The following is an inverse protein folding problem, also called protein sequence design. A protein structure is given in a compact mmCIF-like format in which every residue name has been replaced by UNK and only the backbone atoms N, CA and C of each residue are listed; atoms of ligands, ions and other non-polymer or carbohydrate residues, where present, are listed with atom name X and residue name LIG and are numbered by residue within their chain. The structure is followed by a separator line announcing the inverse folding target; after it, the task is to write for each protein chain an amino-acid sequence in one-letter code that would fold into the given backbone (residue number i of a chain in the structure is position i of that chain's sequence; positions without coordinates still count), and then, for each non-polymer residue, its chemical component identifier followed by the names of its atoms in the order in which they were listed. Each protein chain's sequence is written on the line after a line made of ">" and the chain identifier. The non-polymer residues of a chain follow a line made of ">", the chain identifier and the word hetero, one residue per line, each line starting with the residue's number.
data_IF_661133558483
#
_entry.id   IF_661133558483
#
_cell.length_a   1.000
_cell.length_b   1.000
_cell.length_c   1.000
_cell.angle_alpha   90.00
_cell.angle_beta   90.00
_cell.angle_gamma   90.00
#
_symmetry.space_group_name_H-M   'P 1'
#
loop_
_entity.id
_entity.type
_entity.pdbx_description
1 polymer ?
#
# COMPACT_ATOMS: atom_id res chain seq x y z
N UNK A 1 -0.83 26.45 1.01
CA UNK A 1 0.59 26.66 1.26
C UNK A 1 0.94 25.26 2.00
N UNK A 2 0.57 24.18 2.33
CA UNK A 2 1.23 22.62 2.17
C UNK A 2 0.85 21.94 1.21
N UNK A 3 -0.01 22.21 0.33
CA UNK A 3 -0.39 21.22 -1.04
C UNK A 3 0.37 21.69 -1.98
N UNK A 4 0.58 23.13 -2.00
CA UNK A 4 1.45 23.58 -3.06
C UNK A 4 2.61 22.98 -3.09
N UNK A 5 3.51 23.42 -1.45
CA UNK A 5 4.83 22.67 -1.55
C UNK A 5 5.18 21.67 -1.72
N UNK A 6 3.82 20.44 -1.43
CA UNK A 6 3.98 19.34 -2.15
C UNK A 6 3.83 19.20 -3.58
N UNK A 7 3.21 19.67 -4.17
CA UNK A 7 3.15 19.45 -5.51
C UNK A 7 4.68 20.25 -6.19
N UNK A 8 4.93 20.89 -5.68
CA UNK A 8 6.15 22.08 -6.09
C UNK A 8 7.88 20.63 -5.78
N UNK A 9 7.52 19.92 -4.78
CA UNK A 9 8.56 18.84 -4.87
C UNK A 9 8.29 17.51 -5.81
N UNK A 10 6.86 17.11 -5.95
CA UNK A 10 6.36 16.57 -7.17
C UNK A 10 7.55 17.00 -8.14
N UNK A 11 7.12 18.29 -8.80
CA UNK A 11 7.54 18.70 -10.24
C UNK A 11 8.66 18.72 -10.29
N UNK A 12 9.61 19.65 -8.98
CA UNK A 12 11.24 18.86 -8.94
C UNK A 12 11.69 17.89 -9.19
N UNK A 13 11.30 16.71 -8.80
CA UNK A 13 11.51 15.38 -8.65
C UNK A 13 11.07 14.72 -10.13
N UNK A 14 10.07 15.19 -10.69
CA UNK A 14 10.30 14.61 -12.37
C UNK A 14 10.76 15.46 -12.81
N UNK A 15 11.19 16.81 -13.35
CA UNK A 15 12.04 17.79 -14.11
C UNK A 15 13.82 17.44 -14.12
N UNK A 16 13.67 17.01 -12.47
CA UNK A 16 15.40 16.90 -12.30
C UNK A 16 15.55 15.66 -11.53
N UNK A 17 16.70 14.90 -12.88
CA UNK A 17 16.94 13.34 -12.58
C UNK A 17 18.25 13.81 -11.55
N UNK A 18 18.53 14.40 -11.14
CA UNK A 18 19.52 14.77 -9.91
C UNK A 18 19.08 14.40 -8.37
N UNK A 19 17.58 15.28 -8.45
CA UNK A 19 16.66 15.63 -7.57
C UNK A 19 15.91 13.94 -7.27
N UNK A 20 15.94 13.31 -8.25
CA UNK A 20 15.22 12.49 -8.37
C UNK A 20 16.52 10.88 -7.52
N UNK A 21 17.25 11.14 -8.00
CA UNK A 21 18.26 10.05 -7.88
C UNK A 21 18.65 9.76 -6.07
N UNK A 22 18.90 11.25 -5.71
CA UNK A 22 18.97 11.43 -4.54
C UNK A 22 17.87 10.91 -3.76
N UNK A 23 16.69 11.36 -4.09
CA UNK A 23 15.60 10.30 -3.69
C UNK A 23 15.74 9.21 -3.53
N UNK A 24 15.74 8.47 -5.02
CA UNK A 24 15.92 7.00 -4.66
C UNK A 24 16.54 6.62 -3.93
N UNK A 25 18.01 6.78 -3.97
CA UNK A 25 19.28 6.30 -3.04
C UNK A 25 18.50 6.34 -1.69
N UNK A 26 17.80 7.28 -1.41
CA UNK A 26 17.58 7.88 0.34
C UNK A 26 16.12 6.92 0.52
N UNK A 27 15.37 6.57 -0.43
CA UNK A 27 14.28 5.54 -0.22
C UNK A 27 14.98 4.05 0.04
N UNK A 28 15.78 3.30 -0.74
CA UNK A 28 16.73 2.31 -1.05
C UNK A 28 17.23 2.61 0.22
N UNK A 29 18.14 3.49 1.39
CA UNK A 29 18.45 3.16 2.35
C UNK A 29 17.46 3.10 3.91
N UNK A 30 15.98 3.78 3.60
CA UNK A 30 15.09 3.80 4.67
C UNK A 30 14.63 2.39 4.65
N UNK A 31 14.55 1.47 3.56
CA UNK A 31 13.19 0.59 3.36
C UNK A 31 14.63 -0.34 3.77
N UNK A 32 15.74 -0.40 3.58
CA UNK A 32 16.90 -1.36 3.63
C UNK A 32 16.90 -1.51 4.94
N UNK A 33 17.14 -0.58 6.02
CA UNK A 33 16.78 -0.34 7.60
C UNK A 33 15.69 -0.69 8.35
N UNK A 34 14.36 -0.35 7.52
CA UNK A 34 12.88 -0.27 8.73
C UNK A 34 12.58 -1.88 7.95
N UNK A 35 12.68 -2.59 7.37
CA UNK A 35 11.87 -3.83 6.89
C UNK A 35 12.71 -5.02 7.73
N UNK A 36 13.72 -5.30 8.32
CA UNK A 36 14.67 -6.45 8.64
C UNK A 36 14.04 -5.53 10.22
N UNK A 37 14.47 -4.74 10.52
CA UNK A 37 13.70 -4.48 12.23
C UNK A 37 12.38 -4.34 12.33
N UNK A 38 11.53 -4.51 11.28
CA UNK A 38 10.68 -4.44 11.71
C UNK A 38 9.59 -6.12 11.70
N UNK A 39 10.34 -6.82 10.87
CA UNK A 39 10.24 -8.53 11.07
C UNK A 39 10.19 -9.14 12.21
N UNK A 40 11.05 -8.44 13.23
CA UNK A 40 11.79 -9.32 14.12
C UNK A 40 10.82 -8.64 15.46
N UNK A 41 10.24 -7.42 15.11
CA UNK A 41 9.68 -6.57 16.77
C UNK A 41 8.15 -7.37 17.03
N UNK A 42 8.59 -7.68 18.77
CA UNK A 42 8.03 -8.64 19.23
C UNK A 42 6.68 -7.45 19.23
N UNK A 43 6.70 -6.48 19.71
CA UNK A 43 5.47 -5.53 19.86
C UNK A 43 4.89 -5.62 18.59
N UNK A 44 4.72 -5.58 17.57
CA UNK A 44 4.32 -6.11 16.34
C UNK A 44 3.80 -7.12 16.05
N UNK A 45 4.62 -8.23 16.65
CA UNK A 45 4.00 -9.39 16.42
C UNK A 45 2.79 -9.90 17.54
N UNK A 46 2.66 -9.02 18.47
CA UNK A 46 1.80 -8.89 19.85
C UNK A 46 0.44 -8.20 18.45
N UNK A 47 0.82 -6.90 18.02
CA UNK A 47 0.12 -6.04 17.09
C UNK A 47 -0.80 -6.59 16.31
N UNK A 48 0.07 -7.58 15.60
CA UNK A 48 -0.85 -8.75 14.83
C UNK A 48 -1.37 -9.28 15.38
N UNK A 49 -1.08 -9.95 16.40
CA UNK A 49 -2.24 -10.94 16.84
C UNK A 49 -3.64 -10.62 17.44
N UNK A 50 -3.55 -9.08 18.06
CA UNK A 50 -4.57 -8.46 18.40
C UNK A 50 -5.33 -7.53 17.51
N UNK A 51 -4.68 -7.47 15.79
CA UNK A 51 -5.65 -7.20 15.34
C UNK A 51 -6.20 -8.81 14.27
N UNK A 52 -5.68 -9.37 14.83
CA UNK A 52 -6.34 -10.78 14.01
C UNK A 52 -8.03 -10.35 15.12
N UNK A 53 -7.48 -11.03 16.75
CA UNK A 53 -8.80 -11.06 17.37
C UNK A 53 -9.72 -9.96 17.45
N UNK A 54 -9.20 -8.77 16.94
CA UNK A 54 -10.23 -7.43 16.50
C UNK A 54 -10.70 -7.36 15.31
N UNK A 55 -10.39 -8.85 14.43
CA UNK A 55 -11.37 -8.82 13.48
C UNK A 55 -10.82 -7.58 12.17
N UNK A 56 -9.64 -6.85 12.93
CA UNK A 56 -9.50 -5.85 11.74
C UNK A 56 -9.37 -6.47 10.01
N UNK A 57 -9.55 -7.28 9.85
CA UNK A 57 -9.12 -8.14 8.27
C UNK A 57 -10.70 -8.25 7.81
N UNK A 58 -11.49 -8.02 8.88
CA UNK A 58 -12.97 -7.94 8.19
C UNK A 58 -13.38 -7.05 7.13
N UNK A 59 -12.65 -5.73 7.48
CA UNK A 59 -12.94 -4.29 6.37
C UNK A 59 -11.68 -4.64 5.38
N UNK A 60 -10.63 -6.02 5.39
CA UNK A 60 -10.15 -5.94 4.25
C UNK A 60 -9.65 -7.55 3.76
N UNK A 61 -9.79 -7.87 2.75
CA UNK A 61 -9.75 -8.89 2.08
C UNK A 61 -7.97 -9.32 1.37
N UNK A 62 -7.50 -10.20 1.71
CA UNK A 62 -6.25 -10.67 1.02
C UNK A 62 -6.17 -11.11 -0.31
N UNK A 63 -5.68 -10.94 -1.46
CA UNK A 63 -5.82 -11.10 -2.33
C UNK A 63 -5.44 -13.05 -2.41
N UNK A 64 -5.00 -13.28 -1.53
CA UNK A 64 -5.54 -14.93 -2.06
C UNK A 64 -7.04 -15.53 -1.23
N UNK A 65 -7.40 -14.55 -0.47
CA UNK A 65 -9.11 -15.24 0.15
C UNK A 65 -9.71 -14.39 -1.54
N UNK A 66 -9.50 -13.31 -2.13
CA UNK A 66 -10.32 -12.92 -3.40
C UNK A 66 -10.20 -13.96 -4.30
N UNK A 67 -9.08 -14.37 -4.38
CA UNK A 67 -8.65 -15.65 -5.46
C UNK A 67 -8.72 -16.59 -5.10
N UNK A 68 -9.41 -17.33 -3.82
CA UNK A 68 -10.07 -18.55 -3.76
C UNK A 68 -11.59 -18.11 -3.87
N UNK A 69 -12.21 -17.62 -3.15
CA UNK A 69 -13.44 -17.01 -3.26
C UNK A 69 -13.86 -17.37 -4.75
N UNK A 70 -13.28 -16.26 -5.79
CA UNK A 70 -13.39 -16.24 -7.61
C UNK A 70 -12.55 -17.42 -7.83
N UNK A 71 -12.29 -18.22 -7.20
CA UNK A 71 -11.46 -19.71 -8.27
C UNK A 71 -10.67 -18.93 -8.92
N UNK A 72 -9.37 -18.55 -8.41
CA UNK A 72 -8.82 -17.71 -9.86
C UNK A 72 -7.45 -18.38 -9.38
N UNK A 73 -6.74 -18.88 -10.35
CA UNK A 73 -5.06 -19.40 -10.18
C UNK A 73 -4.52 -18.87 -11.15
N UNK A 74 -3.34 -18.69 -10.79
CA UNK A 74 -2.49 -17.75 -11.90
C UNK A 74 -1.04 -19.02 -12.21
N UNK A 75 -0.54 -18.68 -13.21
CA UNK A 75 1.35 -19.05 -13.98
C UNK A 75 2.23 -18.75 -13.45
N UNK A 76 2.07 -17.63 -14.07
CA UNK A 76 3.06 -16.97 -13.91
C UNK A 76 2.94 -14.75 -13.24
N UNK A 77 2.68 -14.82 -12.06
CA UNK A 77 2.76 -13.39 -11.26
C UNK A 77 3.76 -12.91 -11.16
N UNK A 78 3.70 -11.02 -11.18
CA UNK A 78 4.83 -9.92 -11.02
C UNK A 78 4.50 -9.32 -9.70
N UNK A 79 5.54 -9.08 -8.86
CA UNK A 79 5.18 -8.18 -7.90
C UNK A 79 6.03 -7.11 -8.20
N UNK A 80 5.65 -5.36 -8.10
CA UNK A 80 5.78 -4.48 -7.98
C UNK A 80 6.14 -4.26 -6.04
N UNK A 81 7.20 -4.04 -6.19
CA UNK A 81 7.78 -3.45 -4.53
C UNK A 81 7.49 -4.54 -3.49
N UNK A 82 8.02 -5.62 -3.77
CA UNK A 82 8.22 -7.36 -3.16
C UNK A 82 8.73 -7.04 -1.95
N UNK A 83 9.67 -6.46 -1.33
CA UNK A 83 10.49 -6.89 -0.28
C UNK A 83 11.28 -7.82 -0.19
N UNK A 84 11.05 -8.17 1.08
CA UNK A 84 11.33 -9.75 1.41
C UNK A 84 10.67 -10.94 0.62
N UNK A 85 9.76 -10.71 -0.32
CA UNK A 85 9.28 -12.27 -0.90
C UNK A 85 8.32 -12.48 -0.13
N UNK A 86 7.20 -12.00 0.76
CA UNK A 86 6.34 -12.66 1.97
C UNK A 86 5.35 -12.96 1.24
N UNK A 87 4.46 -12.22 0.41
CA UNK A 87 3.26 -12.19 -0.04
C UNK A 87 3.56 -13.49 -1.64
N UNK A 88 4.38 -13.08 -1.99
CA UNK A 88 4.32 -14.39 -3.26
C UNK A 88 4.50 -15.83 -2.71
N UNK A 89 5.49 -15.92 -1.30
CA UNK A 89 5.66 -17.29 -0.91
C UNK A 89 4.03 -17.74 -0.20
N UNK A 90 3.18 -17.03 -0.07
CA UNK A 90 2.46 -17.16 0.83
C UNK A 90 1.15 -17.43 -0.41
N UNK A 91 0.70 -16.56 -1.64
CA UNK A 91 0.06 -16.83 -2.93
C UNK A 91 0.91 -18.68 -3.40
N UNK A 92 1.92 -18.74 -3.34
CA UNK A 92 2.46 -20.12 -4.17
C UNK A 92 2.06 -21.24 -3.45
N UNK A 93 2.37 -21.15 -1.26
CA UNK A 93 1.62 -21.53 -0.44
C UNK A 93 0.34 -22.26 -0.84
N UNK A 94 -0.49 -21.08 -0.67
CA UNK A 94 -2.10 -20.94 -0.94
C UNK A 94 -2.37 -21.38 -1.98
N UNK A 95 -1.76 -21.97 -3.00
CA UNK A 95 -2.25 -22.46 -4.43
C UNK A 95 -2.75 -21.56 -5.01
N UNK A 96 -2.49 -20.20 -5.13
CA UNK A 96 -2.87 -19.63 -6.35
C UNK A 96 -2.20 -18.94 -6.86
N UNK A 97 -1.05 -19.17 -6.93
CA UNK A 97 -0.10 -18.83 -7.92
C UNK A 97 0.87 -19.69 -7.88
N UNK A 98 2.23 -20.42 -9.26
CA UNK A 98 2.52 -21.57 -9.56
C UNK A 98 3.98 -20.93 -9.37
N UNK A 99 4.18 -19.31 -10.30
CA UNK A 99 5.62 -18.87 -9.99
C UNK A 99 5.26 -17.61 -9.76
N UNK A 100 6.45 -16.68 -9.98
CA UNK A 100 6.61 -15.08 -9.37
C UNK A 100 7.87 -14.70 -9.83
N UNK A 101 7.62 -13.47 -10.31
CA UNK A 101 8.41 -12.47 -10.29
C UNK A 101 8.77 -11.54 -9.61
N UNK A 102 9.43 -10.95 -8.27
CA UNK A 102 9.39 -9.61 -7.53
C UNK A 102 10.63 -8.98 -7.94
N UNK A 103 10.06 -7.59 -8.13
CA UNK A 103 10.88 -6.55 -7.98
C UNK A 103 10.71 -5.69 -7.11
N UNK A 104 12.08 -5.01 -6.20
CA UNK A 104 11.95 -4.21 -5.66
C UNK A 104 13.15 -3.26 -5.77
N UNK A 105 13.33 -2.10 -5.52
CA UNK A 105 14.51 -1.01 -5.26
C UNK A 105 15.60 -1.24 -4.54
N UNK A 106 15.31 -2.36 -3.18
CA UNK A 106 16.15 -2.35 -2.14
C UNK A 106 16.73 -3.91 -2.25
N UNK A 107 17.67 -3.55 -2.55
CA UNK A 107 18.92 -4.47 -2.44
C UNK A 107 19.24 -5.73 -1.44
N UNK A 108 18.96 -4.58 -0.40
CA UNK A 108 18.82 -5.59 1.07
C UNK A 108 17.67 -6.50 1.20
N UNK A 109 16.48 -6.14 0.72
CA UNK A 109 15.43 -6.67 0.97
C UNK A 109 15.52 -7.72 -0.44
N UNK A 110 15.71 -8.11 -1.47
CA UNK A 110 16.02 -8.64 -2.52
C UNK A 110 17.15 -9.99 -2.20
N UNK A 111 17.77 -9.79 -1.31
CA UNK A 111 19.12 -10.70 -1.15
C UNK A 111 18.22 -11.78 -0.09
N UNK A 112 17.35 -10.58 0.88
CA UNK A 112 16.32 -11.72 1.91
C UNK A 112 15.17 -12.73 1.40
N UNK A 113 14.84 -11.89 -0.03
CA UNK A 113 14.24 -12.49 -0.51
C UNK A 113 14.48 -14.02 -1.54
N UNK A 114 15.91 -13.64 -2.14
CA UNK A 114 16.54 -14.51 -3.01
C UNK A 114 16.90 -15.79 -1.89
N UNK A 115 17.51 -15.84 -0.68
CA UNK A 115 18.07 -16.25 0.47
C UNK A 115 16.54 -17.11 0.70
N UNK A 116 15.68 -17.26 0.85
CA UNK A 116 14.42 -17.39 1.42
C UNK A 116 14.07 -18.62 0.57
N UNK A 117 13.81 -17.69 -0.62
CA UNK A 117 13.13 -18.63 -1.30
C UNK A 117 14.06 -20.13 -1.88
N UNK A 118 15.25 -19.86 -2.15
CA UNK A 118 16.25 -21.27 -2.18
C UNK A 118 16.11 -22.26 -1.15
N UNK A 119 16.00 -21.50 0.45
CA UNK A 119 15.90 -22.48 1.07
C UNK A 119 14.36 -23.05 1.17
N UNK A 120 13.67 -22.80 0.73
CA UNK A 120 11.88 -22.92 0.47
C UNK A 120 11.71 -23.82 -0.59
N UNK A 121 12.45 -23.89 -1.52
CA UNK A 121 12.37 -24.36 -2.28
C UNK A 121 11.70 -24.10 -3.55
N UNK A 122 10.81 -22.96 -3.70
CA UNK A 122 9.79 -22.04 -4.20
C UNK A 122 10.68 -21.80 -5.44
N UNK A 123 9.70 -22.09 -6.82
CA UNK A 123 9.64 -21.31 -8.24
C UNK A 123 9.84 -19.27 -7.78
N UNK A 124 10.07 -18.94 -7.32
CA UNK A 124 10.71 -17.30 -7.13
C UNK A 124 11.79 -17.39 -7.61
N UNK A 125 11.60 -15.86 -8.50
CA UNK A 125 13.00 -15.05 -9.03
C UNK A 125 12.89 -14.18 -8.53
N UNK A 126 13.65 -12.28 -7.98
CA UNK A 126 13.77 -11.35 -7.46
C UNK A 126 14.85 -10.79 -8.16
N UNK A 127 14.82 -9.38 -8.74
CA UNK A 127 15.11 -8.32 -9.56
C UNK A 127 15.21 -7.32 -8.47
N UNK A 128 16.71 -6.59 -8.50
CA UNK A 128 16.64 -4.85 -8.31
C UNK A 128 16.46 -4.33 -9.29
N UNK A 129 15.19 -3.46 -9.43
CA UNK A 129 14.68 -2.75 -10.15
C UNK A 129 13.88 -1.48 -9.22
N UNK A 130 13.88 -0.46 -10.10
CA UNK A 130 13.47 1.16 -9.68
C UNK A 130 12.17 0.94 -10.80
N UNK A 131 10.73 0.66 -9.91
CA UNK A 131 9.30 0.70 -10.34
C UNK A 131 9.40 2.04 -10.98
N UNK A 132 9.52 2.83 -10.94
CA UNK A 132 9.60 4.21 -11.87
C UNK A 132 10.44 4.46 -12.97
N UNK A 133 10.71 3.23 -13.25
CA UNK A 133 11.77 3.06 -14.54
C UNK A 133 11.45 1.67 -15.41
N UNK A 134 10.71 1.11 -15.10
CA UNK A 134 10.20 -0.42 -15.30
C UNK A 134 10.55 -0.36 -16.69
N UNK A 135 10.77 -1.32 -16.97
CA UNK A 135 10.87 -2.18 -18.43
C UNK A 135 10.47 -3.92 -18.71
N UNK A 136 9.04 -3.41 -18.98
CA UNK A 136 8.81 -5.25 -18.50
C UNK A 136 8.54 -5.80 -19.91
N UNK A 137 8.24 -7.22 -20.29
CA UNK A 137 7.79 -7.55 -21.39
C UNK A 137 6.57 -8.03 -21.48
N UNK A 138 6.07 -7.58 -22.46
CA UNK A 138 4.69 -7.22 -23.42
C UNK A 138 4.09 -8.67 -23.17
N UNK A 139 2.93 -9.06 -22.59
CA UNK A 139 1.87 -10.12 -22.53
C UNK A 139 2.46 -11.54 -21.93
N UNK A 140 3.43 -11.32 -20.80
CA UNK A 140 4.14 -12.20 -19.81
C UNK A 140 3.19 -12.81 -18.44
N UNK A 141 2.73 -12.05 -18.08
CA UNK A 141 2.04 -12.28 -16.63
C UNK A 141 0.80 -12.70 -16.65
N UNK A 142 0.02 -13.35 -15.89
CA UNK A 142 -1.49 -13.17 -15.81
C UNK A 142 -1.86 -12.72 -14.17
N UNK A 143 -1.10 -12.30 -13.74
CA UNK A 143 -1.12 -12.02 -12.44
C UNK A 143 -0.53 -10.47 -11.91
N UNK A 144 -0.73 -9.31 -12.16
CA UNK A 144 0.54 -8.33 -11.55
C UNK A 144 -0.19 -7.87 -10.35
N UNK A 145 0.68 -8.14 -9.50
CA UNK A 145 0.49 -7.46 -7.84
C UNK A 145 1.50 -6.32 -7.23
N UNK A 146 0.40 -5.07 -7.14
CA UNK A 146 1.31 -4.21 -6.01
C UNK A 146 1.05 -4.46 -4.96
N UNK A 147 1.09 -4.43 -3.98
CA UNK A 147 1.34 -4.17 -2.43
C UNK A 147 1.77 -3.04 -1.33
N UNK A 148 1.07 -2.29 -0.96
CA UNK A 148 1.85 -1.23 -0.40
C UNK A 148 3.07 -0.76 -0.85
N UNK A 149 3.00 -0.11 -2.35
CA UNK A 149 4.17 0.13 -3.45
C UNK A 149 3.80 1.23 -4.43
N UNK A 150 2.77 1.33 -4.87
CA UNK A 150 2.20 2.13 -5.83
C UNK A 150 2.39 3.58 -5.43
N UNK A 151 2.21 3.77 -3.57
CA UNK A 151 2.13 4.47 -3.17
C UNK A 151 3.68 6.01 -3.38
N UNK A 152 4.47 5.01 -3.35
CA UNK A 152 5.73 5.62 -3.56
C UNK A 152 5.98 5.47 -5.28
N UNK A 153 5.28 5.59 -6.12
CA UNK A 153 5.86 5.82 -7.66
C UNK A 153 5.71 7.29 -7.75
N UNK A 154 6.62 7.99 -8.49
CA UNK A 154 6.45 8.52 -9.04
C UNK A 154 5.65 9.16 -10.43
N UNK A 155 6.04 8.09 -11.30
CA UNK A 155 5.86 8.54 -12.42
C UNK A 155 4.82 7.04 -12.64
N UNK A 156 3.48 7.57 -12.28
CA UNK A 156 2.39 6.50 -11.77
C UNK A 156 1.74 6.13 -13.38
N UNK A 157 1.93 6.99 -14.50
CA UNK A 157 1.16 6.52 -15.80
C UNK A 157 2.12 5.87 -16.51
N UNK A 158 3.58 5.96 -16.35
CA UNK A 158 4.10 5.03 -16.71
C UNK A 158 4.44 3.66 -16.07
N UNK A 159 3.76 3.60 -15.11
CA UNK A 159 3.75 2.27 -14.91
C UNK A 159 2.56 1.45 -14.78
N UNK A 160 1.67 2.56 -15.07
CA UNK A 160 0.42 1.91 -15.06
C UNK A 160 0.72 1.22 -16.55
N UNK A 161 1.27 1.74 -18.07
CA UNK A 161 1.26 1.38 -19.12
C UNK A 161 1.66 0.37 -19.26
N UNK A 162 2.96 -0.25 -18.64
CA UNK A 162 4.25 -0.86 -18.54
C UNK A 162 3.10 -2.08 -17.39
N UNK A 163 2.96 -2.46 -17.02
CA UNK A 163 1.77 -3.25 -16.24
C UNK A 163 0.17 -3.90 -17.20
N UNK A 164 -0.04 -2.36 -17.73
CA UNK A 164 -0.87 -3.23 -18.66
C UNK A 164 -0.76 -3.94 -19.94
N UNK A 165 0.57 -3.66 -20.79
CA UNK A 165 0.87 -4.31 -21.62
C UNK A 165 1.70 -5.81 -21.13
N UNK A 166 2.24 -5.46 -20.15
CA UNK A 166 2.77 -7.04 -19.31
C UNK A 166 2.01 -7.91 -19.12
N UNK A 167 0.91 -7.56 -19.19
CA UNK A 167 -0.29 -8.72 -18.96
C UNK A 167 -1.22 -9.20 -20.05
N UNK A 168 -1.08 -10.50 -19.79
CA UNK A 168 -2.40 -11.29 -20.74
C UNK A 168 -3.41 -10.45 -20.48
N UNK A 169 -4.09 -10.51 -21.93
CA UNK A 169 -5.44 -10.12 -22.08
C UNK A 169 -6.93 -10.20 -21.62
N UNK A 170 -6.51 -11.47 -20.28
CA UNK A 170 -7.40 -12.76 -19.22
C UNK A 170 -6.66 -12.27 -18.17
N UNK A 171 -6.09 -11.71 -17.98
CA UNK A 171 -4.82 -11.77 -16.59
C UNK A 171 -5.84 -10.45 -15.99
N UNK A 172 -4.68 -10.25 -14.40
CA UNK A 172 -5.32 -9.63 -13.55
C UNK A 172 -4.18 -8.34 -12.83
N UNK A 173 -4.77 -7.60 -12.42
CA UNK A 173 -3.72 -6.35 -11.94
C UNK A 173 -4.87 -6.53 -10.36
N UNK A 174 -3.74 -6.49 -9.22
CA UNK A 174 -3.94 -6.90 -7.90
C UNK A 174 -3.52 -5.32 -7.71
N UNK A 175 -4.23 -4.57 -6.64
CA UNK A 175 -3.42 -3.31 -5.66
C UNK A 175 -4.51 -3.28 -4.67
N UNK A 176 -3.44 -3.39 -3.57
CA UNK A 176 -3.51 -3.11 -1.95
C UNK A 176 -2.93 -1.79 -1.84
N UNK A 177 -3.30 -0.78 -1.48
CA UNK A 177 -2.22 0.65 -1.75
C UNK A 177 -2.84 1.57 -0.60
N UNK A 178 -2.34 2.32 0.06
CA UNK A 178 -2.65 3.73 0.45
C UNK A 178 -3.22 4.71 -0.78
N UNK A 179 -4.34 4.84 -0.64
CA UNK A 179 -4.60 5.89 -1.83
C UNK A 179 -4.86 7.27 -0.73
N UNK A 180 -4.37 7.57 -0.06
CA UNK A 180 -5.21 8.80 0.78
C UNK A 180 -4.32 9.98 0.43
N UNK A 181 -4.35 11.05 0.33
CA UNK A 181 -3.55 12.44 0.38
C UNK A 181 -2.49 12.11 0.45
N UNK A 182 -2.06 12.76 -1.02
CA UNK A 182 -0.64 12.98 -1.09
C UNK A 182 0.28 13.39 -0.11
N UNK A 183 1.14 13.01 0.01
CA UNK A 183 2.45 13.82 1.20
C UNK A 183 1.40 13.60 2.40
N UNK A 184 0.87 12.81 2.82
CA UNK A 184 -0.06 13.18 4.06
C UNK A 184 -0.58 14.24 4.55
N UNK A 185 -0.74 15.18 3.62
CA UNK A 185 -2.15 16.41 3.66
C UNK A 185 -3.13 15.61 3.65
N UNK A 186 -3.81 16.06 4.70
CA UNK A 186 -4.88 15.09 5.67
C UNK A 186 -5.55 16.59 5.33
N UNK A 187 -7.17 15.82 4.47
CA UNK A 187 -8.17 16.91 4.61
C UNK A 187 -8.52 17.25 5.51
N UNK A 188 -9.08 18.61 5.51
CA UNK A 188 -9.62 19.16 6.79
C UNK A 188 -10.55 18.93 8.07
N UNK A 189 -11.50 17.87 7.40
CA UNK A 189 -12.43 17.43 7.65
C UNK A 189 -11.91 15.92 8.18
N UNK A 190 -10.87 15.18 7.93
CA UNK A 190 -10.61 14.26 8.61
C UNK A 190 -9.89 13.88 9.42
N UNK A 191 -8.99 15.25 9.38
CA UNK A 191 -7.92 16.15 10.47
C UNK A 191 -8.94 16.12 12.11
N UNK A 192 -10.02 16.93 11.56
CA UNK A 192 -10.90 17.36 12.46
C UNK A 192 -11.48 16.27 13.07
N UNK A 193 -11.93 15.19 12.49
CA UNK A 193 -12.30 13.95 13.12
C UNK A 193 -11.49 13.09 13.73
N UNK A 194 -9.91 13.09 13.22
CA UNK A 194 -9.04 11.97 14.50
C UNK A 194 -8.95 13.01 15.59
N UNK A 195 -8.84 14.21 15.47
CA UNK A 195 -8.64 15.42 16.63
C UNK A 195 -9.70 15.10 18.09
N UNK A 196 -11.04 15.17 17.30
CA UNK A 196 -11.68 15.01 18.54
C UNK A 196 -11.73 13.58 19.03
N UNK A 197 -11.75 12.39 17.83
CA UNK A 197 -11.30 11.23 18.41
C UNK A 197 -10.90 10.82 19.56
N UNK A 198 -9.49 11.47 18.84
CA UNK A 198 -8.27 11.20 19.75
C UNK A 198 -7.92 12.14 21.58
N UNK A 199 -9.28 13.74 21.53
CA UNK A 199 -9.34 14.15 22.33
C UNK A 199 -10.64 13.54 24.18
N UNK A 200 -11.25 12.59 22.87
CA UNK A 200 -11.90 11.65 24.11
C UNK A 200 -11.63 10.71 24.48
N UNK A 201 -10.40 9.87 23.56
CA UNK A 201 -10.08 8.73 24.23
C UNK A 201 -9.11 8.45 25.36
N UNK A 202 -9.07 7.47 26.34
CA UNK A 202 -8.40 7.40 27.40
C UNK A 202 -6.96 7.22 26.91
N UNK A 203 -5.42 7.46 27.22
CA UNK A 203 -4.40 7.77 27.15
C UNK A 203 -3.69 6.01 26.86
N UNK A 204 -4.33 5.22 27.21
CA UNK A 204 -3.78 3.58 26.87
C UNK A 204 -4.59 3.41 25.52
N UNK A 205 -5.36 3.69 24.83
CA UNK A 205 -5.50 3.67 23.62
C UNK A 205 -4.73 4.50 22.92
N UNK A 206 -4.43 5.52 23.25
CA UNK A 206 -3.46 6.80 22.49
C UNK A 206 -1.96 6.11 22.49
N UNK A 207 -1.26 5.53 23.45
CA UNK A 207 0.27 4.80 23.70
C UNK A 207 0.08 3.62 22.43
N UNK A 208 1.23 4.21 21.74
CA UNK A 208 1.87 3.27 20.84
C UNK A 208 3.26 2.75 21.50
N UNK A 209 2.62 1.30 21.47
CA UNK A 209 3.91 0.87 21.99
C UNK A 209 5.39 -0.13 21.19
N UNK A 210 4.73 0.08 19.87
CA UNK A 210 5.90 -0.06 18.96
C UNK A 210 6.97 0.98 18.83
N UNK A 211 6.01 2.15 18.47
CA UNK A 211 7.16 3.00 18.76
C UNK A 211 7.40 4.12 19.64
N UNK A 212 6.75 3.61 21.24
CA UNK A 212 7.08 3.84 22.48
C UNK A 212 6.54 5.64 22.70
N UNK A 213 5.18 5.82 22.05
CA UNK A 213 4.72 7.19 21.59
C UNK A 213 3.25 7.09 22.05
N UNK A 214 3.30 8.60 22.55
CA UNK A 214 1.40 8.67 22.72
C UNK A 214 1.31 9.71 22.12
N UNK A 215 -0.06 9.81 21.13
CA UNK A 215 -0.05 10.47 20.02
C UNK A 215 -1.44 11.25 20.87
N UNK A 216 -1.38 12.35 21.49
CA UNK A 216 -2.07 13.76 22.02
C UNK A 216 -2.36 14.51 20.31
N UNK A 217 -2.33 14.37 19.62
CA UNK A 217 -2.82 15.18 18.24
C UNK A 217 -2.27 14.52 16.90
N UNK A 218 -3.10 14.46 16.25
CA UNK A 218 -2.39 14.43 14.73
C UNK A 218 -2.04 15.57 14.30
N UNK A 219 -1.24 15.93 13.43
CA UNK A 219 -1.10 16.65 12.51
C UNK A 219 -0.34 16.61 11.45
N UNK A 220 -0.82 17.25 9.61
CA UNK A 220 -0.60 16.82 8.46
C UNK A 220 1.27 16.96 9.14
N UNK A 221 2.48 16.34 8.23
CA UNK A 221 3.85 16.23 7.96
C UNK A 221 3.74 17.77 7.43
N UNK A 222 5.13 18.27 7.56
CA UNK A 222 6.03 19.38 6.58
C UNK A 222 6.34 17.98 5.31
N UNK A 223 5.76 18.62 4.00
CA UNK A 223 6.27 18.30 2.69
C UNK A 223 7.30 17.91 2.61
N UNK A 224 7.81 16.91 2.57
CA UNK A 224 9.74 16.77 1.82
C UNK A 224 10.09 15.99 3.37
N UNK A 225 9.62 16.29 4.57
CA UNK A 225 10.18 16.35 5.64
C UNK A 225 9.63 14.66 6.11
N UNK A 226 9.25 13.91 5.53
CA UNK A 226 8.87 12.47 5.43
C UNK A 226 10.08 11.16 5.63
N UNK A 227 9.82 10.41 6.64
CA UNK A 227 11.14 9.49 6.21
C UNK A 227 11.66 9.02 4.87
N UNK A 228 10.73 8.45 4.54
CA UNK A 228 10.74 8.22 2.85
C UNK A 228 10.32 9.23 1.77
N UNK A 229 11.40 9.79 0.86
CA UNK A 229 11.09 10.72 0.20
C UNK A 229 10.14 10.28 -0.83
N UNK A 230 9.72 9.57 -1.07
CA UNK A 230 8.28 8.93 -1.80
C UNK A 230 7.44 8.47 -1.23
N UNK A 231 6.59 8.50 0.40
CA UNK A 231 5.83 7.91 0.96
C UNK A 231 4.81 9.53 1.41
N UNK A 232 3.90 9.38 1.01
CA UNK A 232 3.18 9.03 -0.27
C UNK A 232 2.94 9.95 -1.34
N UNK A 233 3.24 10.01 -2.30
CA UNK A 233 4.01 10.71 -3.21
C UNK A 233 2.96 11.46 -3.87
N UNK A 234 2.58 10.11 -4.17
CA UNK A 234 1.07 10.45 -5.17
C UNK A 234 -0.01 9.41 -5.25
N UNK A 235 -0.29 8.75 -4.02
CA UNK A 235 -1.35 7.89 -3.37
C UNK A 235 -2.58 8.29 -4.17
N UNK A 236 -2.95 9.17 -3.88
CA UNK A 236 -4.60 10.17 -4.23
C UNK A 236 -4.34 9.94 -5.74
N UNK A 237 -3.33 10.04 -6.81
CA UNK A 237 -3.26 9.74 -8.18
C UNK A 237 -3.61 7.85 -8.48
N UNK A 238 -3.53 7.14 -7.65
CA UNK A 238 -2.94 5.68 -8.10
C UNK A 238 -4.70 4.84 -9.03
N UNK A 239 -5.01 5.15 -8.06
CA UNK A 239 -6.65 4.63 -8.71
C UNK A 239 -7.16 5.56 -10.20
N UNK A 240 -7.24 6.46 -10.02
CA UNK A 240 -7.58 7.36 -11.25
C UNK A 240 -6.65 7.01 -12.93
N UNK A 241 -4.78 7.23 -12.07
CA UNK A 241 -4.15 6.73 -13.58
C UNK A 241 -4.59 5.23 -14.20
N UNK A 242 -4.69 4.24 -12.67
CA UNK A 242 -4.39 2.79 -13.60
C UNK A 242 -6.17 2.90 -13.70
N UNK A 243 -6.69 3.24 -13.56
CA UNK A 243 -8.31 3.41 -14.63
C UNK A 243 -8.64 3.64 -15.86
N UNK A 244 -7.49 4.40 -16.50
CA UNK A 244 -7.16 4.68 -17.69
C UNK A 244 -6.73 3.53 -18.62
N UNK A 245 -6.37 2.34 -17.69
CA UNK A 245 -5.78 1.45 -18.60
C UNK A 245 -6.51 -0.13 -18.23
N UNK A 246 -7.37 -0.25 -16.84
CA UNK A 246 -7.89 -1.20 -16.31
C UNK A 246 -9.85 -0.86 -15.97
N UNK A 247 -9.84 -1.60 -15.86
CA UNK A 247 -11.55 -2.01 -15.25
C UNK A 247 -11.75 -2.17 -13.72
N UNK A 248 -12.26 -2.15 -12.87
CA UNK A 248 -11.84 -2.50 -11.96
C UNK A 248 -13.44 -3.70 -11.81
N UNK A 249 -13.05 -4.98 -11.27
CA UNK A 249 -13.81 -6.07 -11.39
C UNK A 249 -14.57 -6.56 -9.56
N UNK A 250 -13.70 -6.22 -9.08
CA UNK A 250 -13.94 -5.93 -7.35
C UNK A 250 -12.66 -4.65 -6.60
N UNK A 251 -13.63 -4.40 -5.08
CA UNK A 251 -13.33 -3.47 -4.58
C UNK A 251 -13.75 -3.35 -3.32
N UNK A 252 -12.86 -2.89 -3.08
CA UNK A 252 -12.93 -2.85 -1.05
C UNK A 252 -11.97 -1.66 -0.48
N UNK A 253 -12.66 -0.50 -0.11
CA UNK A 253 -11.93 1.27 0.22
C UNK A 253 -12.47 0.93 1.55
N UNK A 254 -11.12 1.21 2.55
CA UNK A 254 -11.31 1.55 3.82
C UNK A 254 -10.19 2.44 4.44
N UNK A 255 -10.53 2.91 5.72
CA UNK A 255 -9.68 3.60 6.53
C UNK A 255 -10.09 5.38 6.49
N UNK A 256 -11.18 6.27 6.78
CA UNK A 256 -11.45 6.99 7.23
C UNK A 256 -10.83 7.95 8.07
N UNK A 257 -10.29 7.12 9.47
CA UNK A 257 -9.61 7.84 10.26
C UNK A 257 -8.89 6.80 11.25
N UNK A 258 -9.42 5.71 11.24
CA UNK A 258 -9.12 4.41 12.33
C UNK A 258 -7.38 4.27 12.00
N UNK A 259 -6.54 3.89 11.14
CA UNK A 259 -5.71 3.97 10.85
C UNK A 259 -4.59 4.85 11.28
N UNK A 260 -4.76 6.06 11.77
CA UNK A 260 -4.18 6.86 12.93
C UNK A 260 -4.79 7.18 14.23
N UNK A 261 -6.05 6.65 14.22
CA UNK A 261 -6.63 6.82 15.87
C UNK A 261 -6.49 5.68 16.44
N UNK A 262 -6.31 4.55 15.67
CA UNK A 262 -5.99 3.28 16.33
C UNK A 262 -4.71 2.44 15.71
N UNK A 263 -3.72 2.96 15.09
CA UNK A 263 -2.57 2.74 14.31
C UNK A 263 -1.94 1.19 14.99
N UNK A 264 -1.18 0.77 14.05
CA UNK A 264 -0.51 -0.98 14.88
C UNK A 264 0.42 -0.39 16.17
N UNK A 265 0.47 -0.58 17.17
CA UNK A 265 1.18 -0.94 18.35
C UNK A 265 0.00 0.17 19.16
N UNK A 266 -0.75 0.18 19.38
CA UNK A 266 -2.54 0.65 20.10
C UNK A 266 -3.35 -0.36 20.52
N UNK A 267 -3.10 -1.56 19.66
CA UNK A 267 -4.70 -2.54 19.46
C UNK A 267 -4.72 -3.47 20.59
N UNK A 268 -3.82 -3.87 21.03
CA UNK A 268 -3.39 -4.62 22.15
C UNK A 268 -4.62 -4.25 23.73
N UNK A 269 -4.20 -2.56 23.18
CA UNK A 269 -5.22 -2.00 24.87
C UNK A 269 -6.70 -2.40 24.72
N UNK A 270 -7.30 -2.52 23.47
CA UNK A 270 -8.78 -3.00 23.15
C UNK A 270 -9.17 -4.42 23.16
N UNK A 271 -8.17 -5.26 23.92
CA UNK A 271 -8.59 -6.63 23.89
C UNK A 271 -8.61 -6.67 25.78
N UNK A 272 -8.32 -5.82 26.69
CA UNK A 272 -8.29 -5.95 28.12
C UNK A 272 -9.65 -6.32 28.48
N UNK A 273 -10.73 -6.22 27.78
CA UNK A 273 -12.19 -6.40 28.33
C UNK A 273 -12.86 -6.40 27.35
N UNK A 274 -14.21 -6.62 28.05
CA UNK A 274 -15.31 -6.75 26.29
C UNK A 274 -15.60 -5.38 25.73
N UNK A 275 -15.70 -4.51 27.02
CA UNK A 275 -16.36 -3.33 26.45
C UNK A 275 -15.10 -2.23 26.09
N UNK A 276 -13.93 -2.73 25.81
CA UNK A 276 -12.45 -2.07 25.38
C UNK A 276 -12.82 -2.98 23.83
N UNK A 277 -13.29 -4.06 23.67
CA UNK A 277 -13.20 -4.49 22.63
C UNK A 277 -15.03 -3.52 21.88
N UNK A 278 -15.62 -3.50 22.64
CA UNK A 278 -16.63 -3.20 22.16
C UNK A 278 -16.54 -1.73 21.15
N UNK A 279 -15.50 -1.04 22.12
CA UNK A 279 -15.05 0.31 21.73
C UNK A 279 -14.42 0.49 20.55
N UNK A 280 -13.22 -0.62 20.31
CA UNK A 280 -13.18 -0.93 18.82
C UNK A 280 -13.91 -1.34 17.85
N UNK A 281 -15.07 -1.96 18.22
CA UNK A 281 -16.12 -2.17 17.03
C UNK A 281 -16.66 -0.74 16.56
N UNK A 282 -16.92 0.28 17.27
CA UNK A 282 -17.32 1.35 17.70
C UNK A 282 -16.87 1.93 16.45
N UNK A 283 -15.53 2.34 17.12
CA UNK A 283 -14.53 2.66 16.01
C UNK A 283 -14.53 2.53 14.82
N UNK A 284 -14.48 0.85 14.39
CA UNK A 284 -14.69 0.28 12.95
C UNK A 284 -15.33 0.91 12.22
N UNK A 285 -16.98 0.95 12.57
CA UNK A 285 -18.36 0.98 12.27
C UNK A 285 -18.24 2.25 11.50
N UNK A 286 -17.80 3.41 12.86
CA UNK A 286 -17.63 4.69 12.34
C UNK A 286 -16.85 5.13 11.37
N UNK A 287 -15.92 4.82 11.19
CA UNK A 287 -14.97 4.55 10.11
C UNK A 287 -15.59 4.28 8.62
N UNK A 288 -15.99 3.21 9.02
CA UNK A 288 -16.65 2.81 7.30
C UNK A 288 -18.22 3.43 7.37
N UNK A 289 -18.44 3.92 8.08
CA UNK A 289 -19.94 4.67 7.54
C UNK A 289 -19.31 6.07 7.28
N UNK A 290 -18.36 6.82 7.60
CA UNK A 290 -17.34 8.30 7.04
C UNK A 290 -17.18 7.65 5.92
N UNK A 291 -16.92 6.82 5.14
CA UNK A 291 -16.85 6.11 4.07
C UNK A 291 -18.24 6.24 2.96
N UNK A 292 -19.33 5.32 3.48
CA UNK A 292 -20.11 5.33 2.53
C UNK A 292 -20.87 6.66 2.55
N UNK A 293 -21.37 7.01 3.75
CA UNK A 293 -21.68 8.25 3.11
C UNK A 293 -20.63 9.71 3.06
N UNK A 294 -19.87 9.25 2.56
CA UNK A 294 -18.75 10.08 1.33
C UNK A 294 -18.39 11.67 2.65
N UNK A 295 -18.48 11.50 3.89
CA UNK A 295 -17.69 11.94 4.64
C UNK A 295 -16.65 12.79 4.34
N UNK A 296 -15.70 11.81 4.42
CA UNK A 296 -14.45 11.44 3.83
C UNK A 296 -13.77 10.59 3.07
N UNK A 297 -13.04 10.90 1.92
CA UNK A 297 -12.81 9.82 0.46
C UNK A 297 -11.51 8.50 2.00
N UNK A 298 -11.88 7.62 1.22
CA UNK A 298 -11.17 6.16 1.79
C UNK A 298 -9.32 6.66 1.79
N UNK A 299 -8.50 6.07 2.38
CA UNK A 299 -7.35 5.61 2.87
C UNK A 299 -6.24 5.01 2.19
N UNK A 300 -6.97 3.95 2.03
CA UNK A 300 -6.60 2.82 1.73
C UNK A 300 -7.75 2.14 0.70
N UNK A 301 -7.64 1.32 -0.27
CA UNK A 301 -8.24 0.33 -1.11
C UNK A 301 -7.47 -0.57 -1.75
N UNK A 302 -8.54 -1.57 -1.90
CA UNK A 302 -7.89 -3.12 -2.56
C UNK A 302 -8.87 -3.06 -3.90
N UNK A 303 -8.42 -3.75 -4.71
CA UNK A 303 -8.76 -3.54 -5.94
C UNK A 303 -8.31 -4.36 -6.93
N UNK A 304 -9.36 -5.65 -7.58
CA UNK A 304 -8.39 -6.58 -8.22
C UNK A 304 -9.49 -6.04 -9.91
N UNK A 305 -8.62 -6.06 -11.16
CA UNK A 305 -8.73 -5.12 -11.78
C UNK A 305 -8.31 -5.81 -13.40
N UNK A 306 -8.94 -5.88 -14.45
CA UNK A 306 -8.71 -6.16 -15.73
C UNK A 306 -8.07 -5.36 -16.43
N UNK A 307 -7.19 -5.64 -17.83
CA UNK A 307 -6.52 -4.72 -18.57
C UNK A 307 -7.68 -4.45 -19.59
N UNK A 308 -8.05 -3.15 -19.59
CA UNK A 308 -8.68 -2.87 -21.11
C UNK A 308 -8.16 -3.31 -22.37
N UNK A 309 -9.38 -3.41 -23.56
CA UNK A 309 -9.12 -3.76 -24.69
C UNK A 309 -8.36 -2.39 -25.30
N UNK A 310 -7.31 -2.75 -26.11
CA UNK A 310 -5.91 -1.58 -26.96
C UNK A 310 -6.90 -0.46 -27.43
N UNK A 311 -8.33 -0.67 -28.18
CA UNK A 311 -8.75 0.23 -28.16
C UNK A 311 -9.76 1.12 -27.69
N UNK A 312 -9.90 0.67 -26.36
CA UNK A 312 -10.13 1.18 -25.46
C UNK A 312 -9.80 2.01 -24.21
N UNK A 313 -8.41 2.11 -24.70
CA UNK A 313 -7.17 3.00 -23.86
C UNK A 313 -7.17 4.12 -24.07
N UNK A 314 -7.13 5.25 -23.64
CA UNK A 314 -6.33 6.38 -24.08
C UNK A 314 -5.23 6.49 -25.17
N UNK A 315 -5.41 7.25 -26.18
CA UNK A 315 -4.56 7.35 -26.82
C UNK A 315 -3.73 8.45 -26.07
N UNK A 316 -2.09 8.62 -26.65
CA UNK A 316 -0.77 9.54 -25.85
C UNK A 316 -1.33 10.76 -26.34
N UNK A 317 -1.63 11.25 -27.04
CA UNK A 317 -2.56 12.69 -27.11
C UNK A 317 -3.34 13.40 -26.22
N UNK A 318 -4.03 12.63 -25.43
CA UNK A 318 -5.33 13.05 -24.45
C UNK A 318 -4.35 13.23 -23.27
N UNK A 319 -3.10 13.08 -23.25
CA UNK A 319 -2.25 13.21 -21.70
C UNK A 319 -1.86 14.15 -21.26
N UNK A 320 -1.56 15.33 -22.24
CA UNK A 320 -0.53 16.52 -22.49
C UNK A 320 -1.53 18.01 -22.17
N UNK A 321 -2.65 17.65 -22.17
CA UNK A 321 -4.08 18.68 -21.84
C UNK A 321 -4.26 19.00 -20.10
#
# INVERSE_FOLDING_TARGET
>A
MSVDKAQEIIERAMADRSVYNAMAAREDEVWGEILPALEQSEARIEDTEASAKLHVARHQSSLLQVAQEKKLKFEHGLTLGCGAGRLERALIRGGVGRSFHGIDISERAIATAREIAKRENLSLTYEVADLNFLELPDNAFDLVVAQTSLHHVLFLERVAEQVWRSLKSDGYLWIHDFIGETQGQYDPKRLSIMNRLLAILPEKFRKNKIHDRLTAQIKPPEPGHLASPFEPIRSGEIIPVFQRWFTIEWKMEFGAFLHRVAPPGTRAAYLESGDTKALFEILMLLDHLCIEEEIVRPTGGQYLMRPRAVDDVPTKSAAEG
#
